data_IF_119171397857
#
_entry.id   IF_119171397857
#
_cell.length_a   1.000
_cell.length_b   1.000
_cell.length_c   1.000
_cell.angle_alpha   90.00
_cell.angle_beta   90.00
_cell.angle_gamma   90.00
#
_symmetry.space_group_name_H-M   'P 1'
#
loop_
_entity.id
_entity.type
_entity.pdbx_description
1 polymer ?
#
# COMPACT_ATOMS: atom_id res chain seq x y z
N UNK A 1 -39.68 17.35 -56.71
CA UNK A 1 -40.65 17.13 -57.65
C UNK A 1 -41.69 18.26 -58.30
N UNK A 2 -41.25 18.26 -59.83
CA UNK A 2 -41.81 18.79 -60.50
C UNK A 2 -43.29 18.86 -60.71
N UNK A 3 -44.26 19.69 -60.16
CA UNK A 3 -45.12 20.04 -60.26
C UNK A 3 -45.72 21.16 -61.13
N UNK A 4 -46.83 20.97 -61.93
CA UNK A 4 -47.42 21.96 -63.23
C UNK A 4 -46.78 23.39 -62.75
N UNK A 5 -46.93 24.06 -61.83
CA UNK A 5 -46.63 25.00 -61.61
C UNK A 5 -45.79 25.55 -60.65
N UNK A 6 -44.72 25.18 -60.80
CA UNK A 6 -43.57 25.11 -59.92
C UNK A 6 -42.03 24.42 -59.22
N UNK A 7 -41.02 25.19 -58.89
CA UNK A 7 -40.03 23.72 -58.01
C UNK A 7 -40.28 24.07 -56.55
N UNK A 8 -41.03 22.96 -55.91
CA UNK A 8 -40.71 23.23 -54.59
C UNK A 8 -39.42 22.51 -54.27
N UNK A 9 -38.83 23.84 -53.52
CA UNK A 9 -37.84 23.48 -52.69
C UNK A 9 -38.14 23.28 -51.55
N UNK A 10 -37.67 22.04 -50.69
CA UNK A 10 -37.39 21.15 -49.43
C UNK A 10 -36.04 21.56 -48.85
N UNK A 11 -36.32 22.29 -47.58
CA UNK A 11 -34.71 22.68 -46.65
C UNK A 11 -34.94 21.67 -45.52
N UNK A 12 -34.45 21.27 -45.56
CA UNK A 12 -34.20 20.11 -44.61
C UNK A 12 -33.14 20.83 -43.70
N UNK A 13 -33.51 21.10 -42.38
CA UNK A 13 -32.53 21.59 -41.39
C UNK A 13 -31.03 21.18 -41.10
N UNK A 14 -30.26 21.55 -41.61
CA UNK A 14 -28.73 20.80 -41.72
C UNK A 14 -28.25 21.06 -40.35
N UNK A 15 -28.89 21.74 -39.51
CA UNK A 15 -27.86 22.16 -38.33
C UNK A 15 -28.10 20.96 -37.27
N UNK A 16 -28.85 19.85 -37.63
CA UNK A 16 -29.30 18.41 -36.57
C UNK A 16 -27.75 17.57 -36.95
N UNK A 17 -27.52 17.84 -38.36
CA UNK A 17 -26.64 16.22 -38.89
C UNK A 17 -25.69 17.43 -38.78
N UNK A 18 -24.77 18.79 -38.88
CA UNK A 18 -24.18 19.08 -38.91
C UNK A 18 -23.23 19.60 -37.13
N UNK A 19 -24.83 19.60 -36.45
CA UNK A 19 -24.47 19.38 -34.50
C UNK A 19 -24.17 17.73 -33.88
N UNK A 20 -24.69 16.91 -34.64
CA UNK A 20 -24.48 15.36 -34.38
C UNK A 20 -22.76 15.43 -35.02
N UNK A 21 -21.92 15.93 -36.24
CA UNK A 21 -20.95 15.94 -36.52
C UNK A 21 -19.90 16.57 -35.50
N UNK A 22 -20.29 17.77 -35.10
CA UNK A 22 -19.67 18.74 -34.36
C UNK A 22 -19.17 17.91 -32.91
N UNK A 23 -20.33 17.53 -32.23
CA UNK A 23 -20.10 17.13 -31.27
C UNK A 23 -19.38 15.66 -30.85
N UNK A 24 -19.91 14.88 -32.27
CA UNK A 24 -19.08 13.50 -32.09
C UNK A 24 -17.37 13.72 -32.77
N UNK A 25 -17.25 14.95 -32.99
CA UNK A 25 -15.49 15.43 -33.64
C UNK A 25 -15.01 15.69 -32.01
N UNK A 26 -15.74 16.41 -31.27
CA UNK A 26 -15.26 17.09 -30.02
C UNK A 26 -15.25 16.05 -29.33
N UNK A 27 -15.72 15.22 -29.32
CA UNK A 27 -15.72 13.85 -28.14
C UNK A 27 -14.40 13.17 -28.60
N UNK A 28 -14.37 12.61 -30.13
CA UNK A 28 -13.37 12.53 -30.60
C UNK A 28 -11.86 13.13 -30.13
N UNK A 29 -11.58 13.83 -30.07
CA UNK A 29 -10.53 14.96 -29.57
C UNK A 29 -10.46 14.74 -28.17
N UNK A 30 -11.70 15.22 -27.44
CA UNK A 30 -11.47 14.76 -25.88
C UNK A 30 -10.66 13.40 -25.75
N UNK A 31 -11.34 12.38 -26.23
CA UNK A 31 -10.84 10.94 -26.19
C UNK A 31 -9.46 10.45 -25.77
N UNK A 32 -9.07 11.30 -27.31
CA UNK A 32 -7.78 11.13 -27.96
C UNK A 32 -6.76 12.04 -27.29
N UNK A 33 -7.26 13.38 -26.61
CA UNK A 33 -6.53 13.72 -25.65
C UNK A 33 -6.63 13.25 -23.91
N UNK A 34 -7.31 12.87 -23.69
CA UNK A 34 -7.57 12.41 -22.77
C UNK A 34 -6.34 10.80 -22.71
N UNK A 35 -6.29 10.29 -23.64
CA UNK A 35 -5.87 8.73 -24.19
C UNK A 35 -4.15 9.04 -24.12
N UNK A 36 -4.02 10.21 -24.98
CA UNK A 36 -2.46 10.48 -24.65
C UNK A 36 -1.96 10.89 -23.50
N UNK A 37 -2.86 11.79 -22.96
CA UNK A 37 -2.24 11.95 -21.65
C UNK A 37 -2.29 10.96 -20.38
N UNK A 38 -2.89 9.87 -20.15
CA UNK A 38 -3.20 9.04 -19.62
C UNK A 38 -1.11 8.44 -18.79
N UNK A 39 -1.14 8.53 -17.60
CA UNK A 39 -0.11 8.15 -17.48
C UNK A 39 0.34 6.51 -17.35
N UNK A 40 -0.01 5.83 -17.76
CA UNK A 40 -0.69 4.39 -17.99
C UNK A 40 -0.06 4.39 -18.99
N UNK A 41 0.47 3.34 -19.17
CA UNK A 41 0.92 2.67 -20.78
C UNK A 41 0.02 1.94 -21.62
N UNK A 42 -0.73 2.01 -22.66
CA UNK A 42 -1.76 1.24 -23.25
C UNK A 42 -1.49 0.86 -24.42
N UNK A 43 -1.96 -0.59 -24.58
CA UNK A 43 -1.29 -1.07 -26.02
C UNK A 43 -2.83 -2.23 -26.05
N UNK A 44 -3.74 -2.03 -27.12
CA UNK A 44 -4.65 -2.40 -27.50
C UNK A 44 -4.46 -3.65 -28.66
N UNK A 45 -4.47 -4.69 -28.65
CA UNK A 45 -4.20 -6.01 -29.44
C UNK A 45 -5.90 -6.41 -30.31
N UNK A 46 -5.85 -6.75 -31.14
CA UNK A 46 -6.73 -7.48 -31.73
C UNK A 46 -7.32 -8.50 -31.37
N UNK A 47 -8.34 -9.32 -32.07
CA UNK A 47 -8.67 -10.78 -31.53
C UNK A 47 -7.98 -11.58 -32.76
N UNK A 48 -6.35 -11.01 -33.40
CA UNK A 48 -5.11 -11.88 -34.17
C UNK A 48 -4.61 -11.44 -33.19
N UNK A 49 -4.01 -10.80 -32.20
CA UNK A 49 -2.94 -10.37 -31.45
C UNK A 49 -2.11 -9.42 -32.12
N UNK A 50 -2.87 -8.25 -32.82
CA UNK A 50 -1.68 -7.84 -33.66
C UNK A 50 -1.90 -6.48 -32.95
N UNK A 51 -1.08 -5.43 -32.78
CA UNK A 51 -1.65 -4.77 -32.01
C UNK A 51 -2.32 -3.34 -32.87
N UNK A 52 -3.13 -2.79 -32.08
CA UNK A 52 -3.98 -1.32 -33.02
C UNK A 52 -4.02 -0.29 -33.01
N UNK A 53 -3.76 -0.18 -31.02
CA UNK A 53 -3.73 1.07 -30.80
C UNK A 53 -2.76 0.98 -29.64
N UNK A 54 -1.80 2.11 -29.49
CA UNK A 54 -0.79 2.56 -28.46
C UNK A 54 -1.23 4.31 -27.80
N UNK A 55 -0.32 4.37 -26.81
CA UNK A 55 -0.60 5.72 -26.24
C UNK A 55 0.66 6.67 -26.35
N UNK A 56 1.06 7.32 -25.99
CA UNK A 56 2.46 7.89 -25.56
C UNK A 56 3.33 7.33 -24.26
N UNK A 57 2.39 7.09 -23.41
CA UNK A 57 3.03 6.35 -22.42
C UNK A 57 3.35 5.10 -22.47
N UNK A 58 2.98 4.59 -23.06
CA UNK A 58 4.09 3.54 -23.64
C UNK A 58 4.99 3.67 -24.23
N UNK A 59 5.31 4.24 -24.88
CA UNK A 59 6.46 4.48 -25.35
C UNK A 59 7.27 4.82 -24.26
N UNK A 60 7.11 5.48 -23.52
CA UNK A 60 8.12 6.56 -22.23
C UNK A 60 8.20 5.27 -21.12
N UNK A 61 7.09 4.26 -20.88
CA UNK A 61 7.70 3.69 -19.84
C UNK A 61 8.33 2.43 -20.49
N UNK A 62 8.37 1.89 -21.75
CA UNK A 62 8.87 0.41 -22.27
C UNK A 62 10.12 0.85 -23.08
N UNK A 63 10.59 2.20 -23.48
CA UNK A 63 11.30 2.69 -24.37
C UNK A 63 11.62 2.20 -25.72
N UNK A 64 9.81 1.36 -26.29
CA UNK A 64 9.68 0.68 -27.59
C UNK A 64 9.82 1.90 -28.66
N UNK A 65 10.14 1.96 -29.58
CA UNK A 65 10.16 3.09 -30.35
C UNK A 65 9.33 2.73 -31.01
N UNK A 66 8.54 3.78 -31.47
CA UNK A 66 7.35 4.45 -32.14
C UNK A 66 6.87 3.88 -33.87
N UNK A 67 8.32 3.45 -34.35
CA UNK A 67 7.75 3.05 -35.68
C UNK A 67 7.92 1.53 -35.52
N UNK A 68 8.46 1.08 -34.70
CA UNK A 68 8.13 -0.90 -34.14
C UNK A 68 6.82 -0.52 -34.26
N UNK A 69 6.05 -0.04 -33.29
CA UNK A 69 5.04 0.19 -32.62
C UNK A 69 3.84 0.51 -33.73
N UNK A 70 3.67 1.27 -34.82
CA UNK A 70 3.11 1.30 -35.57
C UNK A 70 3.23 0.26 -37.21
N UNK A 71 4.10 -0.66 -36.65
CA UNK A 71 3.93 -1.34 -37.62
C UNK A 71 3.17 -2.88 -37.46
N UNK A 72 2.47 -2.45 -36.21
CA UNK A 72 1.32 -3.18 -35.68
C UNK A 72 2.15 -4.94 -35.76
N UNK A 73 2.80 -4.78 -34.73
CA UNK A 73 3.62 -5.95 -33.88
C UNK A 73 2.93 -7.16 -33.72
N UNK A 74 2.90 -8.44 -33.85
CA UNK A 74 2.35 -9.16 -32.85
C UNK A 74 2.55 -9.41 -31.14
N UNK A 75 1.74 -9.50 -30.52
CA UNK A 75 1.72 -10.21 -28.96
C UNK A 75 3.25 -10.91 -28.70
N UNK A 76 3.81 -11.55 -29.41
CA UNK A 76 5.03 -12.30 -29.41
C UNK A 76 6.22 -11.68 -29.75
N UNK A 77 5.86 -10.83 -30.98
CA UNK A 77 6.85 -9.94 -31.27
C UNK A 77 6.98 -8.51 -30.22
N UNK A 78 5.64 -8.18 -29.39
CA UNK A 78 5.54 -7.07 -28.66
C UNK A 78 6.44 -7.54 -27.41
N UNK A 79 6.32 -9.03 -26.59
CA UNK A 79 7.00 -9.05 -25.45
C UNK A 79 8.51 -9.09 -25.61
N UNK A 80 8.76 -10.10 -26.91
CA UNK A 80 10.18 -10.37 -27.23
C UNK A 80 10.92 -8.40 -27.69
N UNK A 81 10.58 -7.76 -27.88
CA UNK A 81 11.21 -6.59 -28.00
C UNK A 81 11.50 -5.55 -27.13
N UNK A 82 10.13 -6.21 -25.60
CA UNK A 82 10.14 -5.49 -24.34
C UNK A 82 11.21 -6.12 -23.78
N UNK A 83 11.39 -7.59 -24.15
CA UNK A 83 12.30 -8.46 -23.17
C UNK A 83 14.14 -7.66 -23.81
N UNK A 84 14.30 -7.21 -24.93
CA UNK A 84 15.32 -6.78 -25.44
C UNK A 84 15.69 -5.58 -25.01
N UNK A 85 14.87 -4.80 -24.44
CA UNK A 85 14.68 -3.57 -23.60
C UNK A 85 14.89 -3.69 -22.10
N UNK A 86 14.80 -5.09 -21.29
CA UNK A 86 15.12 -5.38 -20.40
C UNK A 86 13.66 -4.49 -19.70
N UNK A 87 12.37 -4.66 -20.33
CA UNK A 87 11.31 -4.23 -19.67
C UNK A 87 9.94 -5.25 -19.42
N UNK A 88 10.86 -6.36 -19.21
CA UNK A 88 10.06 -7.59 -18.63
C UNK A 88 10.88 -8.54 -17.60
N UNK A 89 10.06 -8.74 -16.67
CA UNK A 89 10.61 -9.61 -15.81
C UNK A 89 11.06 -11.30 -15.95
N UNK A 90 12.63 -11.06 -15.18
CA UNK A 90 13.40 -12.39 -15.57
C UNK A 90 13.26 -13.64 -15.07
N UNK A 91 11.81 -14.57 -15.15
CA UNK A 91 11.18 -15.34 -14.84
C UNK A 91 12.54 -16.62 -15.33
N UNK A 92 11.86 -17.69 -14.25
CA UNK A 92 13.57 -18.61 -14.17
C UNK A 92 12.95 -19.67 -15.68
N UNK A 93 11.65 -19.41 -16.25
CA UNK A 93 10.86 -20.02 -17.13
C UNK A 93 9.91 -19.25 -18.10
N UNK A 94 11.10 -18.46 -18.74
CA UNK A 94 10.24 -17.28 -19.80
C UNK A 94 9.36 -18.06 -20.58
N UNK A 95 9.52 -19.26 -21.53
CA UNK A 95 8.88 -19.51 -22.06
C UNK A 95 7.65 -20.43 -21.59
N UNK A 96 7.18 -20.81 -20.52
CA UNK A 96 6.34 -20.78 -19.62
C UNK A 96 5.53 -19.64 -19.48
N UNK A 97 5.90 -18.64 -19.04
CA UNK A 97 5.47 -17.24 -18.59
C UNK A 97 4.92 -17.06 -19.73
N UNK A 98 5.53 -16.25 -20.94
CA UNK A 98 5.03 -15.75 -22.05
C UNK A 98 4.28 -16.69 -22.54
N UNK A 99 3.91 -18.17 -23.00
CA UNK A 99 2.68 -18.98 -23.17
C UNK A 99 1.57 -18.60 -22.15
N UNK A 100 1.70 -18.40 -20.92
CA UNK A 100 0.06 -18.17 -19.60
C UNK A 100 -0.05 -16.69 -20.57
N UNK A 101 0.78 -15.81 -20.50
CA UNK A 101 0.36 -14.18 -21.27
C UNK A 101 -0.53 -14.41 -22.39
N UNK A 102 0.06 -15.42 -23.32
CA UNK A 102 -0.74 -15.91 -24.40
C UNK A 102 -2.28 -16.08 -24.61
N UNK A 103 -2.12 -17.32 -23.34
CA UNK A 103 -2.92 -17.87 -23.09
C UNK A 103 -4.64 -17.21 -22.08
N UNK A 104 -4.45 -16.16 -21.58
CA UNK A 104 -5.12 -15.24 -20.93
C UNK A 104 -6.05 -15.08 -21.59
N UNK A 105 -6.40 -15.82 -23.35
CA UNK A 105 -7.95 -15.51 -23.97
C UNK A 105 -8.18 -16.99 -23.53
N UNK A 106 -7.86 -18.40 -23.36
CA UNK A 106 -8.64 -19.19 -23.69
C UNK A 106 -9.59 -19.80 -22.62
N UNK A 107 -9.61 -18.84 -21.13
CA UNK A 107 -10.58 -19.01 -20.36
C UNK A 107 -11.42 -18.06 -20.19
N UNK A 108 -12.59 -18.29 -20.87
CA UNK A 108 -14.39 -17.46 -20.84
C UNK A 108 -14.57 -16.78 -19.36
N UNK A 109 -13.57 -17.90 -18.69
CA UNK A 109 -13.70 -17.73 -16.77
C UNK A 109 -12.87 -16.87 -16.40
N UNK A 110 -11.73 -16.63 -17.27
CA UNK A 110 -10.25 -16.15 -16.86
C UNK A 110 -10.79 -14.52 -16.51
N UNK A 111 -10.62 -14.08 -14.94
CA UNK A 111 -10.67 -12.82 -14.64
C UNK A 111 -9.55 -12.11 -15.09
N UNK A 112 -9.91 -10.73 -14.89
CA UNK A 112 -8.53 -9.85 -15.01
C UNK A 112 -7.22 -10.32 -14.72
N UNK A 113 -6.33 -10.54 -15.59
CA UNK A 113 -5.07 -10.82 -15.17
C UNK A 113 -4.42 -9.12 -14.75
N UNK A 114 -3.78 -9.86 -13.57
CA UNK A 114 -3.11 -8.41 -12.87
C UNK A 114 -1.24 -9.30 -12.74
N UNK A 115 -0.45 -8.64 -12.71
CA UNK A 115 0.85 -9.13 -12.02
C UNK A 115 1.64 -8.18 -11.79
N UNK A 116 2.61 -7.89 -11.01
CA UNK A 116 3.49 -6.72 -10.85
C UNK A 116 4.64 -7.63 -10.99
N UNK A 117 5.68 -6.48 -12.16
CA UNK A 117 6.69 -6.80 -12.50
C UNK A 117 7.97 -6.21 -12.25
N UNK A 118 8.90 -7.51 -11.43
CA UNK A 118 9.79 -6.35 -10.83
C UNK A 118 11.16 -6.35 -12.18
N UNK A 119 11.49 -5.08 -12.55
CA UNK A 119 12.06 -4.98 -13.59
C UNK A 119 13.94 -4.75 -13.25
N UNK A 120 15.08 -5.62 -13.85
CA UNK A 120 16.54 -5.48 -13.62
C UNK A 120 16.42 -4.01 -13.42
N UNK A 121 15.76 -2.90 -13.86
CA UNK A 121 16.28 -1.43 -14.14
C UNK A 121 16.13 -1.05 -12.52
N UNK A 122 15.26 -1.45 -11.66
CA UNK A 122 14.78 -1.36 -10.49
C UNK A 122 13.80 -0.85 -10.23
N UNK A 123 12.48 -0.29 -11.89
CA UNK A 123 11.33 -0.56 -11.60
C UNK A 123 10.74 -1.47 -11.35
N UNK A 124 9.25 -0.98 -11.22
CA UNK A 124 8.18 -1.82 -10.35
C UNK A 124 6.89 -1.53 -11.42
N UNK A 125 6.46 -2.38 -11.95
CA UNK A 125 5.27 -1.92 -13.01
C UNK A 125 3.90 -2.81 -12.69
N UNK A 126 3.25 -2.76 -12.39
CA UNK A 126 1.63 -3.27 -12.20
C UNK A 126 1.37 -3.62 -13.76
N UNK A 127 0.93 -4.63 -14.31
CA UNK A 127 0.89 -4.91 -15.44
C UNK A 127 -1.12 -5.72 -15.57
N UNK A 128 -1.47 -5.27 -15.99
CA UNK A 128 -2.80 -5.98 -16.41
C UNK A 128 -3.06 -5.94 -17.68
N UNK A 129 -3.94 -7.44 -18.00
CA UNK A 129 -4.22 -7.54 -19.18
C UNK A 129 -6.43 -7.57 -19.40
N UNK A 130 -7.10 -7.25 -19.89
CA UNK A 130 -8.45 -7.18 -19.60
C UNK A 130 -8.61 -7.43 -21.16
N UNK A 131 -9.86 -8.63 -21.01
CA UNK A 131 -9.87 -9.28 -21.97
C UNK A 131 -11.65 -8.56 -22.71
N UNK A 132 -11.63 -8.08 -24.10
CA UNK A 132 -12.82 -7.32 -24.48
C UNK A 132 -13.59 -8.20 -25.17
N UNK A 133 -14.77 -8.27 -24.99
CA UNK A 133 -15.91 -8.83 -25.70
C UNK A 133 -16.00 -9.00 -27.39
N UNK A 134 -15.15 -8.27 -28.23
CA UNK A 134 -14.99 -8.75 -29.40
C UNK A 134 -13.78 -9.42 -29.85
N UNK A 135 -13.05 -10.08 -28.36
CA UNK A 135 -11.73 -10.60 -28.49
C UNK A 135 -10.21 -10.27 -28.68
N UNK A 136 -10.71 -8.96 -28.56
CA UNK A 136 -9.59 -7.44 -28.16
C UNK A 136 -8.70 -7.85 -26.97
N UNK A 137 -7.95 -7.37 -26.88
CA UNK A 137 -6.70 -7.56 -25.69
C UNK A 137 -6.47 -6.17 -24.87
N UNK A 138 -6.48 -6.10 -24.08
CA UNK A 138 -6.59 -4.52 -23.69
C UNK A 138 -5.02 -5.02 -22.50
N UNK A 139 -4.25 -4.13 -22.84
CA UNK A 139 -2.68 -4.58 -22.06
C UNK A 139 -2.36 -2.94 -21.55
N UNK A 140 -2.37 -2.93 -20.50
CA UNK A 140 -1.94 -1.92 -19.53
C UNK A 140 -0.83 -2.23 -18.46
N UNK A 141 0.15 -0.90 -18.52
CA UNK A 141 1.16 -0.98 -17.77
C UNK A 141 1.25 0.21 -16.79
N UNK A 142 1.40 0.43 -15.83
CA UNK A 142 1.83 1.06 -14.65
C UNK A 142 2.86 1.36 -14.20
N UNK A 143 3.42 2.35 -13.85
CA UNK A 143 4.80 2.39 -13.27
C UNK A 143 4.47 2.33 -11.94
N UNK A 144 4.68 1.94 -10.49
CA UNK A 144 4.34 1.83 -9.44
C UNK A 144 5.74 1.60 -8.29
N UNK A 145 6.62 2.28 -9.19
CA UNK A 145 7.86 2.24 -8.41
C UNK A 145 7.75 3.61 -7.56
N UNK A 146 7.90 4.19 -7.30
CA UNK A 146 7.68 5.25 -6.11
C UNK A 146 6.54 4.38 -5.08
N UNK A 147 5.89 4.29 -5.24
CA UNK A 147 4.63 3.49 -4.51
C UNK A 147 4.95 2.10 -3.35
N UNK A 148 5.69 1.06 -4.27
CA UNK A 148 6.58 0.32 -3.57
C UNK A 148 7.24 0.69 -3.00
N UNK A 149 8.45 1.72 -3.41
CA UNK A 149 9.63 2.13 -2.60
C UNK A 149 8.95 2.90 -1.20
N UNK A 150 7.56 3.49 -1.37
CA UNK A 150 7.23 4.44 -0.02
C UNK A 150 6.80 3.44 0.63
N UNK A 151 6.20 1.97 0.29
CA UNK A 151 5.50 0.80 1.16
C UNK A 151 7.02 0.08 1.97
N UNK A 152 7.80 -0.09 0.53
CA UNK A 152 8.97 -0.99 1.85
C UNK A 152 9.83 -0.30 2.84
N UNK A 153 9.82 1.52 2.25
CA UNK A 153 10.77 2.11 3.17
C UNK A 153 9.91 1.86 4.72
N UNK A 154 8.34 2.54 4.64
CA UNK A 154 7.66 2.69 6.05
C UNK A 154 7.75 1.01 6.39
N UNK A 155 7.59 -0.02 5.83
CA UNK A 155 7.68 -1.01 6.42
C UNK A 155 9.28 -1.19 7.20
N UNK A 156 9.93 -0.88 6.42
CA UNK A 156 11.54 -1.19 7.10
C UNK A 156 11.87 -0.23 8.48
N UNK A 157 11.19 0.74 7.89
CA UNK A 157 11.48 1.84 9.38
C UNK A 157 10.93 0.97 10.39
N UNK A 158 9.03 0.37 10.54
CA UNK A 158 9.11 -0.25 11.54
C UNK A 158 9.76 -1.41 11.59
N UNK A 159 10.03 -2.47 10.75
CA UNK A 159 10.79 -3.48 11.25
C UNK A 159 12.29 -3.31 12.08
N UNK A 160 12.68 -2.07 11.64
CA UNK A 160 13.88 -1.74 12.26
C UNK A 160 13.60 -1.20 13.56
N UNK A 161 12.16 -0.48 13.81
CA UNK A 161 11.93 0.14 15.37
C UNK A 161 11.73 -1.10 15.71
N UNK A 162 10.99 -2.05 15.36
CA UNK A 162 10.25 -3.41 16.49
C UNK A 162 11.73 -3.81 16.97
N UNK A 163 12.62 -4.23 16.09
CA UNK A 163 13.82 -4.75 16.25
C UNK A 163 14.52 -4.19 17.34
N UNK A 164 15.04 -2.78 17.51
CA UNK A 164 15.04 -2.03 18.24
C UNK A 164 14.49 -2.27 19.69
N UNK A 165 13.27 -2.22 19.48
CA UNK A 165 12.38 -2.33 21.09
C UNK A 165 12.15 -3.74 21.21
N UNK A 166 12.40 -5.01 20.70
CA UNK A 166 12.47 -6.25 20.94
C UNK A 166 14.02 -6.48 21.74
N UNK A 167 14.97 -5.85 22.01
CA UNK A 167 16.30 -5.48 22.17
C UNK A 167 16.46 -5.18 23.73
N UNK A 168 15.59 -4.77 23.96
CA UNK A 168 15.14 -4.14 25.55
C UNK A 168 14.39 -4.64 26.33
N UNK A 169 14.96 -5.07 27.43
CA UNK A 169 15.25 -6.11 28.60
C UNK A 169 13.71 -5.59 29.61
N UNK A 170 13.10 -4.27 29.57
CA UNK A 170 12.06 -4.37 29.95
C UNK A 170 11.07 -4.12 29.29
N UNK A 171 9.93 -4.97 29.89
CA UNK A 171 8.67 -4.91 28.95
C UNK A 171 7.51 -3.87 29.21
N UNK A 172 7.29 -3.82 27.46
CA UNK A 172 7.41 -2.26 26.58
C UNK A 172 5.75 -2.78 26.26
N UNK A 173 4.82 -1.81 26.74
CA UNK A 173 3.34 -1.92 25.85
C UNK A 173 3.20 -0.67 25.21
N UNK A 174 2.29 -0.54 24.20
CA UNK A 174 2.10 0.62 23.59
C UNK A 174 0.55 0.72 23.49
N UNK A 175 -0.48 1.77 24.22
CA UNK A 175 -1.78 2.01 23.72
C UNK A 175 -1.95 2.97 23.01
N UNK A 176 -2.74 2.67 21.72
CA UNK A 176 -3.05 4.13 20.84
C UNK A 176 -4.44 4.82 22.10
N UNK A 177 -4.67 6.16 21.38
CA UNK A 177 -5.34 6.88 22.19
C UNK A 177 -6.57 6.26 22.63
N UNK A 178 -7.29 5.77 21.40
CA UNK A 178 -8.52 4.93 21.60
C UNK A 178 -8.46 3.55 22.54
N UNK A 179 -7.00 3.50 22.76
CA UNK A 179 -7.23 2.52 23.84
C UNK A 179 -6.67 1.07 23.33
N UNK A 180 -6.65 0.44 21.86
CA UNK A 180 -5.60 -0.32 21.15
C UNK A 180 -4.71 -1.12 21.56
N UNK A 181 -4.09 -1.85 22.17
CA UNK A 181 -2.65 -2.30 21.74
C UNK A 181 -2.03 -1.94 20.74
N UNK A 182 -0.95 -1.21 20.36
CA UNK A 182 -0.84 -1.01 19.07
C UNK A 182 0.99 -1.94 18.81
N UNK A 183 1.75 -1.88 19.98
CA UNK A 183 2.98 -2.11 20.05
C UNK A 183 2.98 -2.90 21.62
N UNK A 184 4.16 -3.76 21.52
CA UNK A 184 4.39 -4.24 22.63
C UNK A 184 5.98 -5.18 21.95
N UNK A 185 7.16 -5.06 23.00
CA UNK A 185 8.42 -6.00 22.92
C UNK A 185 8.29 -7.31 22.69
N UNK A 186 9.10 -7.92 22.88
CA UNK A 186 9.20 -9.24 23.00
C UNK A 186 9.18 -9.51 24.08
N UNK A 187 9.88 -9.06 25.22
CA UNK A 187 9.92 -9.19 26.74
C UNK A 187 8.84 -9.12 27.58
N UNK A 188 7.74 -7.95 27.18
CA UNK A 188 6.32 -8.36 27.40
C UNK A 188 5.55 -9.20 26.79
N UNK A 189 5.45 -9.78 25.40
CA UNK A 189 4.84 -10.96 25.11
C UNK A 189 5.42 -12.08 25.97
N UNK A 190 6.43 -12.16 26.72
CA UNK A 190 7.44 -13.35 27.40
C UNK A 190 6.56 -12.84 28.90
N UNK A 191 6.50 -11.57 29.68
CA UNK A 191 5.96 -11.44 30.66
C UNK A 191 4.69 -11.81 30.86
N UNK A 192 3.50 -11.87 29.53
CA UNK A 192 2.27 -11.09 29.82
C UNK A 192 1.66 -12.53 29.19
N UNK A 193 2.59 -13.59 28.24
CA UNK A 193 1.98 -14.95 28.38
C UNK A 193 1.19 -14.49 26.56
N UNK A 194 1.44 -13.40 25.68
CA UNK A 194 0.65 -13.12 24.69
C UNK A 194 0.91 -14.56 23.23
N UNK A 195 0.44 -15.13 22.95
CA UNK A 195 0.52 -16.11 22.04
C UNK A 195 -0.25 -15.53 20.74
N UNK A 196 0.95 -14.96 20.27
CA UNK A 196 0.71 -14.47 18.18
C UNK A 196 0.42 -13.31 18.41
N UNK A 197 0.40 -12.77 16.86
CA UNK A 197 0.10 -11.30 16.74
C UNK A 197 -0.84 -11.07 16.29
N UNK A 198 -2.06 -11.97 15.64
CA UNK A 198 -3.31 -11.95 15.91
C UNK A 198 -3.90 -12.01 17.06
N UNK A 199 -3.29 -12.24 17.98
CA UNK A 199 -4.05 -11.91 19.46
C UNK A 199 -3.96 -10.53 19.56
N UNK A 200 -2.32 -8.98 19.27
CA UNK A 200 -2.37 -7.94 19.99
C UNK A 200 -2.91 -7.08 19.42
N UNK A 201 -3.66 -7.25 18.43
CA UNK A 201 -5.06 -6.43 17.43
C UNK A 201 -6.07 -6.35 18.78
N UNK A 202 -6.54 -7.78 19.15
CA UNK A 202 -7.95 -7.61 20.15
C UNK A 202 -7.24 -6.93 21.27
N UNK A 203 -6.53 -6.79 21.68
CA UNK A 203 -6.12 -6.56 23.36
C UNK A 203 -6.64 -4.78 23.64
N UNK A 204 -7.53 -4.71 24.29
CA UNK A 204 -7.87 -3.06 24.80
C UNK A 204 -6.80 -3.12 25.98
N UNK A 205 -6.61 -1.54 26.53
CA UNK A 205 -6.18 -0.88 27.70
C UNK A 205 -7.21 -1.73 28.89
N UNK A 206 -8.35 -1.52 29.00
CA UNK A 206 -9.70 -1.72 29.42
C UNK A 206 -9.30 -3.72 29.91
N UNK A 207 -9.17 -4.06 28.97
CA UNK A 207 -9.15 -5.70 29.67
C UNK A 207 -8.07 -5.68 30.12
N UNK A 208 -6.03 -5.19 29.16
CA UNK A 208 -5.24 -5.44 30.31
C UNK A 208 -5.23 -4.61 31.12
N UNK A 209 -6.01 -3.66 31.95
CA UNK A 209 -5.58 -3.49 33.35
C UNK A 209 -6.81 -4.11 34.53
N UNK A 210 -7.66 -4.83 33.60
CA UNK A 210 -8.40 -6.27 34.76
C UNK A 210 -7.61 -7.03 34.79
N UNK A 211 -7.16 -7.87 33.98
CA UNK A 211 -5.92 -8.87 33.60
C UNK A 211 -4.98 -8.62 34.91
N UNK A 212 -4.16 -7.12 34.63
CA UNK A 212 -3.50 -6.96 35.66
C UNK A 212 -3.68 -6.71 37.30
N UNK A 213 -4.88 -6.36 37.06
CA UNK A 213 -6.02 -6.31 38.28
C UNK A 213 -5.72 -7.43 39.34
N UNK A 214 -6.00 -8.35 38.65
CA UNK A 214 -6.50 -9.63 38.99
C UNK A 214 -5.20 -9.87 39.26
N UNK A 215 -3.97 -10.05 38.81
CA UNK A 215 -2.79 -10.31 38.98
C UNK A 215 -1.53 -10.21 39.89
N UNK A 216 -1.93 -9.00 40.57
CA UNK A 216 -1.17 -7.91 41.23
C UNK A 216 -1.92 -7.07 42.66
N UNK A 217 -0.91 -7.04 43.55
CA UNK A 217 -1.42 -6.61 44.93
C UNK A 217 -1.82 -4.78 44.98
N UNK A 218 -1.67 -3.96 43.66
CA UNK A 218 -1.71 -2.62 44.07
C UNK A 218 -2.83 -2.27 42.88
N UNK A 219 -3.83 -2.14 42.79
CA UNK A 219 -5.02 -1.60 42.42
C UNK A 219 -5.44 -0.32 42.02
N UNK A 220 -4.53 0.59 42.62
CA UNK A 220 -4.63 1.90 43.06
C UNK A 220 -3.76 2.22 41.88
N UNK A 221 -2.63 1.84 41.32
CA UNK A 221 -1.63 1.78 40.35
C UNK A 221 -2.84 1.62 39.20
N UNK A 222 -3.64 0.60 38.77
CA UNK A 222 -4.31 1.13 37.65
C UNK A 222 -5.30 1.75 37.69
N UNK A 223 -6.19 2.34 38.81
CA UNK A 223 -6.99 3.42 38.79
C UNK A 223 -6.08 4.80 38.35
N UNK A 224 -5.16 5.15 38.57
CA UNK A 224 -4.17 6.04 38.08
C UNK A 224 -3.82 6.22 36.99
N UNK A 225 -3.44 4.98 35.94
CA UNK A 225 -2.90 4.51 34.96
C UNK A 225 -4.26 5.00 34.01
N UNK A 226 -5.21 4.00 34.19
CA UNK A 226 -6.66 4.18 33.26
C UNK A 226 -6.98 5.81 33.36
N UNK A 227 -6.68 6.62 34.62
CA UNK A 227 -7.31 8.06 34.51
C UNK A 227 -6.44 8.66 33.54
N UNK A 228 -4.86 8.48 33.65
CA UNK A 228 -3.89 9.22 32.72
C UNK A 228 -4.26 8.63 31.37
N UNK A 229 -4.82 7.95 30.96
CA UNK A 229 -5.00 7.60 29.65
C UNK A 229 -6.61 8.31 28.91
N UNK A 230 -7.04 9.15 30.15
CA UNK A 230 -8.32 9.90 29.55
C UNK A 230 -8.04 11.07 28.80
N UNK A 231 -8.62 11.00 27.53
CA UNK A 231 -8.27 11.62 26.43
C UNK A 231 -8.86 13.39 27.54
N UNK A 232 -7.94 14.61 27.11
CA UNK A 232 -7.88 15.98 27.92
C UNK A 232 -7.81 15.92 28.88
N UNK A 233 -7.08 15.33 29.63
CA UNK A 233 -6.12 15.29 30.62
C UNK A 233 -4.91 16.22 30.76
N UNK A 234 -5.19 17.38 31.61
CA UNK A 234 -3.85 18.73 31.32
C UNK A 234 -2.49 17.86 31.79
N UNK A 235 -2.60 17.18 33.28
CA UNK A 235 -1.46 16.65 33.75
C UNK A 235 -1.23 15.24 33.05
N UNK A 236 0.19 15.49 32.42
CA UNK A 236 0.74 14.41 31.39
C UNK A 236 1.87 13.67 32.38
N UNK A 237 1.87 13.83 33.87
CA UNK A 237 3.13 13.29 34.85
C UNK A 237 3.23 12.03 34.55
N UNK A 238 4.32 11.75 34.51
CA UNK A 238 4.05 9.99 34.39
C UNK A 238 4.31 9.36 36.03
N UNK A 239 3.37 8.08 35.70
CA UNK A 239 3.28 7.43 37.38
C UNK A 239 3.93 6.34 36.88
N UNK A 240 4.53 6.22 38.37
CA UNK A 240 5.89 5.25 38.77
C UNK A 240 5.21 4.56 39.74
N UNK A 241 5.27 3.63 40.01
CA UNK A 241 4.82 2.65 41.35
C UNK A 241 5.55 1.17 40.82
N UNK A 242 4.92 0.32 42.23
CA UNK A 242 6.04 -0.97 41.84
C UNK A 242 4.57 -2.00 42.01
N UNK A 243 4.10 -2.99 41.51
CA UNK A 243 3.37 -4.53 41.69
C UNK A 243 4.06 -5.39 42.45
N UNK A 244 3.24 -5.88 42.88
CA UNK A 244 3.60 -7.61 42.91
C UNK A 244 3.19 -8.30 42.71
N UNK A 245 2.94 -9.28 41.86
CA UNK A 245 2.64 -9.99 41.05
C UNK A 245 2.00 -11.45 42.26
N UNK A 246 0.92 -12.35 41.91
CA UNK A 246 0.49 -13.15 43.02
C UNK A 246 1.68 -14.49 42.56
N UNK A 247 2.50 -15.05 42.25
CA UNK A 247 3.90 -15.66 41.97
C UNK A 247 4.87 -15.10 42.99
N UNK A 248 4.76 -13.58 43.76
CA UNK A 248 5.95 -13.35 44.59
C UNK A 248 6.83 -11.91 44.20
N UNK A 249 6.79 -11.91 42.48
CA UNK A 249 7.76 -11.27 41.65
C UNK A 249 7.39 -9.50 41.70
N UNK A 250 8.21 -8.97 42.40
CA UNK A 250 7.85 -7.54 42.07
C UNK A 250 8.17 -6.62 40.82
N UNK A 251 7.68 -6.26 40.61
CA UNK A 251 7.81 -5.16 38.97
C UNK A 251 7.78 -3.63 39.71
N UNK A 252 8.77 -3.00 39.07
CA UNK A 252 8.79 -1.41 38.77
C UNK A 252 7.73 -1.08 37.51
N UNK A 253 6.85 -0.36 37.34
CA UNK A 253 5.51 -0.20 36.46
C UNK A 253 6.05 1.55 36.24
N UNK A 254 6.05 2.16 35.14
CA UNK A 254 6.46 3.52 34.38
C UNK A 254 5.11 3.49 33.24
N UNK A 255 4.30 4.19 33.83
CA UNK A 255 3.28 4.49 32.46
C UNK A 255 3.58 6.14 32.06
N UNK A 256 3.49 6.13 30.68
CA UNK A 256 3.16 7.71 30.51
C UNK A 256 2.37 7.87 29.07
N UNK A 257 2.28 9.33 28.87
CA UNK A 257 1.53 9.79 27.19
C UNK A 257 3.22 9.95 26.91
N UNK A 258 2.65 10.07 25.69
CA UNK A 258 3.77 10.27 24.06
C UNK A 258 3.13 11.58 24.13
N UNK A 259 3.99 12.38 22.74
CA UNK A 259 3.65 13.38 21.97
C UNK A 259 2.45 13.22 21.30
N UNK A 260 2.76 11.74 21.19
CA UNK A 260 1.16 11.53 19.78
C UNK A 260 -0.02 11.24 20.87
N UNK A 261 0.07 11.19 22.32
CA UNK A 261 -1.13 11.25 22.86
C UNK A 261 -1.69 9.48 23.34
N UNK A 262 -0.35 8.38 22.83
CA UNK A 262 -0.63 7.26 23.48
C UNK A 262 -0.18 7.12 24.61
N UNK A 263 0.02 5.95 25.45
CA UNK A 263 -0.05 5.38 26.61
C UNK A 263 0.87 4.38 26.63
N UNK A 264 2.11 4.65 26.68
CA UNK A 264 3.17 3.87 27.05
C UNK A 264 3.50 3.15 28.66
N UNK A 265 3.32 1.79 28.54
CA UNK A 265 3.55 0.92 29.95
C UNK A 265 4.80 0.57 30.30
N UNK A 266 5.95 0.61 31.16
CA UNK A 266 6.47 -0.28 31.24
C UNK A 266 6.49 -1.03 32.40
N UNK A 267 7.36 -2.43 32.47
CA UNK A 267 7.47 -3.54 33.27
C UNK A 267 9.10 -3.51 33.31
N UNK A 268 9.65 -3.48 34.78
CA UNK A 268 11.47 -3.80 34.69
C UNK A 268 10.94 -4.65 36.15
N UNK A 269 11.49 -5.55 36.39
CA UNK A 269 12.11 -6.63 37.33
C UNK A 269 12.57 -5.91 38.21
N UNK A 270 12.31 -5.95 39.54
CA UNK A 270 12.93 -5.25 40.74
C UNK A 270 14.22 -5.73 41.46
N UNK A 271 14.82 -6.10 40.78
CA UNK A 271 15.51 -7.03 41.51
C UNK A 271 16.93 -6.56 41.52
N UNK A 272 17.01 -4.69 41.08
CA UNK A 272 18.54 -4.14 40.80
C UNK A 272 17.92 -2.90 41.85
N UNK A 273 18.69 -2.50 42.67
CA UNK A 273 18.46 -1.19 43.57
C UNK A 273 18.46 -0.31 42.62
N UNK A 274 18.09 0.75 41.92
CA UNK A 274 18.03 1.59 40.95
C UNK A 274 19.32 2.83 41.35
N UNK A 275 20.37 1.59 40.75
CA UNK A 275 20.91 2.76 40.25
C UNK A 275 21.17 4.41 40.02
N UNK A 276 21.23 5.44 40.20
CA UNK A 276 20.79 6.72 39.95
C UNK A 276 21.63 7.13 38.95
N UNK A 277 20.45 7.39 37.76
CA UNK A 277 20.59 7.35 36.66
C UNK A 277 22.59 7.98 36.16
N UNK A 278 22.68 7.54 35.46
CA UNK A 278 24.44 8.52 34.83
C UNK A 278 23.46 9.46 34.39
N UNK A 279 23.87 10.73 35.00
CA UNK A 279 23.90 12.07 34.00
C UNK A 279 23.70 12.26 33.03
N UNK A 280 23.09 12.54 32.25
CA UNK A 280 23.49 12.33 30.51
C UNK A 280 24.78 13.28 30.42
N UNK A 281 25.89 12.93 30.02
CA UNK A 281 27.21 13.32 29.09
C UNK A 281 26.81 13.68 27.85
N UNK A 282 26.64 14.94 27.76
CA UNK A 282 26.32 15.79 26.38
C UNK A 282 27.39 15.37 25.43
N UNK A 283 26.87 14.35 24.42
CA UNK A 283 27.87 14.08 23.18
C UNK A 283 28.38 15.53 22.57
N UNK A 284 29.07 16.29 23.13
CA UNK A 284 29.77 17.60 21.80
C UNK A 284 30.62 16.94 21.00
N UNK A 285 29.54 17.07 19.31
CA UNK A 285 30.06 16.93 18.18
C UNK A 285 31.40 17.84 18.32
N UNK A 286 32.69 17.99 17.94
CA UNK A 286 33.99 18.45 17.80
C UNK A 286 33.28 18.93 16.01
N UNK A 287 33.88 20.41 15.92
CA UNK A 287 33.70 21.22 14.87
C UNK A 287 35.11 20.54 13.82
#
# INVERSE_FOLDING_TARGET
IKGEDGTLAYALPADEAQNAEKTRREFVQTLTKTFATLPIGLAIFDRTRRLQVFNPALTDLTGLEPEFLLSRPGMEGFLNRMRDKHVLPEPRDYRSWARRLLEIETSANAGQFEETWSLPTGQTFRVSANPHPDGALAFLIEDITSETHLTRNVRSEMDTSQSVLNQIDDAIAVFAPNGQLVLTNTAFSQLWTLEGEESLAAVTLAEALENWREVSDNGDLWDRVATLARPGLSDRSPIRDRMRMSDGETLAVTARRTSTGALMISFVPDEVPLATSPRAQVLRASA
#
